data_IF_779771672561
#
_entry.id   IF_779771672561
#
_cell.length_a   1.000
_cell.length_b   1.000
_cell.length_c   1.000
_cell.angle_alpha   90.00
_cell.angle_beta   90.00
_cell.angle_gamma   90.00
#
_symmetry.space_group_name_H-M   'P 1'
#
loop_
_entity.id
_entity.type
_entity.pdbx_description
1 polymer ?
#
# COMPACT_ATOMS: atom_id res chain seq x y z
N UNK A 1 4.02 4.81 23.42
CA UNK A 1 5.11 5.52 22.10
C UNK A 1 6.16 6.14 22.42
N UNK A 2 7.02 6.07 22.02
CA UNK A 2 8.61 6.78 22.20
C UNK A 2 8.76 8.34 22.47
N UNK A 3 9.13 8.77 23.13
CA UNK A 3 9.45 10.03 23.35
C UNK A 3 9.67 11.02 21.56
N UNK A 4 10.60 10.60 20.79
CA UNK A 4 10.24 11.36 19.62
C UNK A 4 9.50 11.02 18.66
N UNK A 5 8.55 9.90 18.76
CA UNK A 5 7.18 9.61 18.27
C UNK A 5 6.63 10.81 18.61
N UNK A 6 6.42 10.58 19.94
CA UNK A 6 5.27 12.13 20.46
C UNK A 6 5.30 13.56 20.38
N UNK A 7 7.01 13.77 20.37
CA UNK A 7 7.22 15.09 19.93
C UNK A 7 6.57 15.37 18.11
N UNK A 8 6.85 14.33 17.32
CA UNK A 8 6.57 14.61 15.78
C UNK A 8 5.16 14.93 15.97
N UNK A 9 4.27 14.11 16.42
CA UNK A 9 2.94 13.83 16.48
C UNK A 9 2.41 15.48 17.17
N UNK A 10 3.28 16.04 18.61
CA UNK A 10 2.84 17.26 18.85
C UNK A 10 2.69 18.15 17.69
N UNK A 11 4.00 18.20 16.61
CA UNK A 11 4.33 18.91 15.69
C UNK A 11 2.82 19.23 14.84
N UNK A 12 2.17 17.80 14.75
CA UNK A 12 1.22 17.64 13.87
C UNK A 12 -0.23 18.63 14.78
N UNK A 13 -0.41 19.31 15.99
CA UNK A 13 -1.41 19.36 17.17
C UNK A 13 -2.35 18.20 17.12
N UNK A 14 -1.33 17.40 17.19
CA UNK A 14 -2.55 15.54 17.74
C UNK A 14 -1.51 15.33 19.44
N UNK A 15 -1.95 16.19 20.70
CA UNK A 15 -1.47 16.49 21.76
C UNK A 15 -2.16 14.93 22.39
N UNK A 16 -3.53 14.57 22.36
CA UNK A 16 -4.55 13.85 22.73
C UNK A 16 -4.94 12.29 21.65
N UNK A 17 -5.81 11.18 22.51
CA UNK A 17 -6.00 10.38 21.58
C UNK A 17 -7.18 10.53 20.78
N UNK A 18 -7.97 11.46 21.48
CA UNK A 18 -8.78 12.13 20.75
C UNK A 18 -8.98 13.02 19.82
N UNK A 19 -7.38 13.71 19.69
CA UNK A 19 -6.96 14.54 17.74
C UNK A 19 -6.52 13.14 17.41
N UNK A 20 -5.97 12.03 17.79
CA UNK A 20 -5.78 11.21 16.74
C UNK A 20 -6.38 10.39 16.29
N UNK A 21 -8.22 10.10 16.59
CA UNK A 21 -8.71 9.23 16.37
C UNK A 21 -9.74 9.92 15.31
N UNK A 22 -9.83 12.01 15.66
CA UNK A 22 -10.62 12.04 15.09
C UNK A 22 -9.69 12.80 13.52
N UNK A 23 -8.53 12.43 13.59
CA UNK A 23 -8.11 12.20 12.33
C UNK A 23 -8.52 11.23 11.38
N UNK A 24 -9.17 11.41 10.38
CA UNK A 24 -9.77 10.75 9.40
C UNK A 24 -8.69 10.48 8.51
N UNK A 25 -8.78 9.50 8.11
CA UNK A 25 -8.16 8.67 6.56
C UNK A 25 -8.33 9.41 5.18
N UNK A 26 -7.51 10.00 4.41
CA UNK A 26 -7.60 10.63 3.54
C UNK A 26 -8.21 9.72 1.95
N UNK A 27 -7.90 8.85 2.37
CA UNK A 27 -7.92 7.27 1.55
C UNK A 27 -8.02 5.98 1.89
N UNK A 28 -8.04 5.15 1.41
CA UNK A 28 -8.11 4.23 1.83
C UNK A 28 -7.60 2.93 0.62
N UNK A 29 -6.73 1.95 0.71
CA UNK A 29 -6.98 0.98 -0.44
C UNK A 29 -7.36 -0.52 -0.58
N UNK A 30 -8.49 -0.57 -0.92
CA UNK A 30 -8.83 -1.84 -0.62
C UNK A 30 -7.58 -2.97 -1.17
N UNK A 31 -7.74 -3.50 -0.37
CA UNK A 31 -6.74 -5.13 -0.88
C UNK A 31 -7.57 -6.60 -1.58
N UNK A 32 -9.17 -5.91 -0.74
CA UNK A 32 -9.76 -7.46 -1.52
C UNK A 32 -10.07 -7.76 -2.55
N UNK A 33 -10.41 -6.91 -3.44
CA UNK A 33 -10.41 -7.34 -4.98
C UNK A 33 -8.77 -7.36 -5.73
N UNK A 34 -8.68 -8.52 -6.37
CA UNK A 34 -7.95 -8.41 -6.94
C UNK A 34 -8.00 -8.83 -8.65
N UNK A 35 -7.63 -7.47 -9.24
CA UNK A 35 -8.27 -7.59 -10.60
C UNK A 35 -6.99 -8.57 -11.08
N UNK A 36 -7.86 -8.44 -12.56
CA UNK A 36 -6.58 -9.39 -13.86
C UNK A 36 -6.40 -8.27 -14.44
N UNK A 37 -5.02 -9.00 -15.52
CA UNK A 37 -4.27 -7.89 -16.18
C UNK A 37 -5.15 -7.21 -17.38
N UNK A 38 -6.44 -8.09 -17.90
CA UNK A 38 -7.28 -6.97 -18.60
C UNK A 38 -8.32 -6.43 -18.19
N UNK A 39 -8.54 -6.78 -16.81
CA UNK A 39 -8.93 -5.68 -16.20
C UNK A 39 -8.86 -4.46 -15.88
N UNK A 40 -7.22 -4.17 -15.97
CA UNK A 40 -6.64 -2.90 -15.77
C UNK A 40 -7.20 -1.45 -16.25
N UNK A 41 -7.38 -1.00 -15.43
CA UNK A 41 -8.16 0.75 -15.39
C UNK A 41 -6.70 1.40 -15.33
N UNK A 42 -6.49 2.16 -16.21
CA UNK A 42 -5.52 3.19 -16.67
C UNK A 42 -5.89 4.72 -15.20
N UNK A 43 -4.64 5.05 -15.11
CA UNK A 43 -4.75 6.04 -14.11
C UNK A 43 -5.42 5.77 -12.84
N UNK A 44 -5.95 4.18 -12.16
CA UNK A 44 -6.23 3.88 -11.24
C UNK A 44 -5.31 3.48 -10.24
N UNK A 45 -5.23 3.37 -9.42
CA UNK A 45 -4.92 2.43 -8.25
C UNK A 45 -5.38 0.98 -8.11
N UNK A 46 -4.74 0.10 -8.50
CA UNK A 46 -5.30 -1.45 -8.55
C UNK A 46 -4.32 -2.57 -7.72
N UNK A 47 -5.08 -3.55 -7.23
CA UNK A 47 -4.34 -4.58 -6.56
C UNK A 47 -4.33 -5.87 -7.37
N UNK A 48 -2.97 -6.37 -8.42
CA UNK A 48 -3.36 -7.58 -8.86
C UNK A 48 -2.65 -8.76 -8.71
N UNK A 49 -2.78 -10.08 -8.31
CA UNK A 49 -1.99 -11.10 -8.67
C UNK A 49 -1.06 -11.53 -9.76
N UNK A 50 0.29 -11.41 -9.59
CA UNK A 50 1.02 -11.94 -10.65
C UNK A 50 2.14 -12.84 -10.88
N UNK A 51 2.41 -13.52 -10.86
CA UNK A 51 3.87 -14.28 -11.55
C UNK A 51 5.23 -13.66 -11.53
N UNK A 52 6.03 -13.49 -11.21
CA UNK A 52 7.01 -12.62 -11.91
C UNK A 52 8.42 -13.90 -12.46
N UNK A 53 8.41 -12.95 -14.17
CA UNK A 53 8.85 -14.09 -14.59
C UNK A 53 10.58 -13.45 -14.85
N UNK A 54 10.91 -12.50 -15.15
CA UNK A 54 11.90 -11.57 -15.68
C UNK A 54 12.12 -10.46 -15.03
N UNK A 55 13.45 -10.25 -14.59
CA UNK A 55 14.19 -8.70 -14.32
C UNK A 55 14.92 -7.98 -15.65
N UNK A 56 14.61 -6.72 -15.68
CA UNK A 56 15.02 -6.25 -16.86
C UNK A 56 15.42 -4.97 -16.25
N UNK A 57 16.84 -4.99 -15.50
CA UNK A 57 17.45 -3.93 -14.85
C UNK A 57 18.34 -3.60 -15.98
N UNK A 58 18.15 -1.89 -16.25
CA UNK A 58 18.96 -1.46 -17.30
C UNK A 58 20.48 -0.94 -16.81
N UNK A 59 21.67 -1.00 -17.39
CA UNK A 59 22.93 -0.11 -17.01
C UNK A 59 22.89 0.74 -16.98
N UNK A 60 22.04 1.70 -17.64
CA UNK A 60 22.48 2.96 -17.88
C UNK A 60 21.55 3.88 -17.13
N UNK A 61 22.15 5.10 -16.33
CA UNK A 61 21.97 6.25 -15.45
C UNK A 61 20.24 6.56 -16.15
N UNK A 62 19.60 6.55 -14.83
CA UNK A 62 17.84 7.30 -14.97
C UNK A 62 16.76 6.65 -15.79
N UNK A 63 17.36 4.88 -16.03
CA UNK A 63 16.37 4.49 -16.77
C UNK A 63 15.46 3.56 -15.62
N UNK A 64 14.29 3.71 -15.50
CA UNK A 64 13.45 2.50 -14.21
C UNK A 64 13.90 1.06 -14.52
N UNK A 65 14.11 0.68 -13.32
CA UNK A 65 14.53 -0.91 -13.38
C UNK A 65 12.83 -1.32 -14.10
N UNK A 66 12.86 -2.61 -14.40
CA UNK A 66 11.80 -2.86 -14.71
C UNK A 66 11.35 -4.63 -14.18
N UNK A 67 10.57 -5.08 -14.01
CA UNK A 67 10.59 -6.40 -14.02
C UNK A 67 8.87 -6.72 -14.65
N UNK A 68 9.18 -8.06 -15.47
CA UNK A 68 8.23 -8.85 -16.31
C UNK A 68 7.00 -9.54 -15.44
N UNK A 69 6.08 -9.50 -15.40
CA UNK A 69 4.92 -10.38 -14.76
C UNK A 69 3.83 -10.30 -15.58
N UNK A 70 3.29 -11.70 -15.63
CA UNK A 70 2.14 -12.21 -16.12
C UNK A 70 0.89 -12.80 -14.72
N UNK A 71 0.12 -13.30 -15.57
CA UNK A 71 -1.29 -13.83 -15.07
C UNK A 71 -1.51 -14.45 -16.06
N UNK A 72 -3.05 -14.99 -15.82
CA UNK A 72 -3.44 -15.80 -16.69
C UNK A 72 -4.38 -15.05 -18.15
N UNK A 73 -4.25 -14.22 -18.02
CA UNK A 73 -4.63 -12.96 -18.69
C UNK A 73 -4.10 -12.57 -19.88
N UNK A 74 -2.82 -12.31 -18.91
CA UNK A 74 -1.95 -11.20 -19.83
C UNK A 74 -0.42 -10.53 -19.37
N UNK A 75 0.59 -9.77 -19.90
CA UNK A 75 1.78 -9.73 -19.38
C UNK A 75 1.66 -7.98 -18.79
N UNK A 76 2.30 -7.49 -18.17
CA UNK A 76 2.38 -6.15 -17.13
C UNK A 76 3.97 -5.85 -16.70
N UNK A 77 4.76 -4.83 -16.86
CA UNK A 77 5.76 -4.37 -16.42
C UNK A 77 5.39 -3.88 -15.25
N UNK A 78 6.00 -4.64 -13.61
CA UNK A 78 5.98 -3.81 -12.93
C UNK A 78 7.31 -2.51 -12.76
N UNK A 79 7.68 -1.58 -12.62
CA UNK A 79 8.19 -0.14 -13.13
C UNK A 79 8.60 0.34 -11.56
N UNK A 80 10.11 0.71 -11.77
CA UNK A 80 10.79 0.45 -10.52
C UNK A 80 11.48 1.99 -10.47
N UNK A 81 11.14 3.09 -9.97
CA UNK A 81 12.30 4.53 -10.24
C UNK A 81 13.25 4.47 -8.82
N UNK A 82 14.33 4.82 -9.23
CA UNK A 82 15.23 5.14 -8.00
C UNK A 82 14.86 3.79 -6.75
N UNK A 83 14.85 2.28 -7.50
CA UNK A 83 15.25 1.66 -6.30
C UNK A 83 16.35 0.21 -6.51
N UNK A 84 17.17 -0.21 -5.31
CA UNK A 84 18.00 -0.78 -6.15
C UNK A 84 18.00 -2.55 -6.54
N UNK A 85 18.43 -3.09 -7.05
CA UNK A 85 17.95 -4.62 -8.12
C UNK A 85 17.70 -5.23 -6.33
N UNK A 86 18.55 -5.49 -5.49
CA UNK A 86 18.52 -6.37 -4.39
C UNK A 86 16.65 -5.88 -3.82
N UNK A 87 16.99 -5.02 -3.61
CA UNK A 87 15.35 -4.77 -3.00
C UNK A 87 13.91 -5.37 -3.67
N UNK A 88 14.29 -5.33 -5.30
CA UNK A 88 13.56 -5.71 -6.03
C UNK A 88 12.72 -7.01 -5.84
N UNK A 89 14.60 -7.61 -6.08
CA UNK A 89 14.88 -8.83 -6.10
C UNK A 89 13.93 -9.74 -4.56
N UNK A 90 14.36 -9.05 -3.72
CA UNK A 90 13.52 -9.23 -2.35
C UNK A 90 12.09 -9.64 -2.36
N UNK A 91 11.48 -8.50 -2.80
CA UNK A 91 10.05 -8.16 -2.94
C UNK A 91 9.49 -8.41 -4.06
N UNK A 92 9.94 -9.05 -5.39
CA UNK A 92 9.17 -9.50 -6.34
C UNK A 92 10.68 -10.83 -6.54
N UNK A 93 10.17 -12.33 -5.88
CA UNK A 93 11.32 -13.19 -6.16
C UNK A 93 10.80 -14.07 -7.86
N UNK A 94 12.04 -14.32 -8.33
CA UNK A 94 11.55 -14.84 -9.86
C UNK A 94 10.59 -16.28 -9.06
N UNK A 95 9.88 -16.47 -10.41
CA UNK A 95 8.37 -17.84 -10.33
C UNK A 95 8.22 -17.92 -9.37
N UNK A 96 7.85 -17.02 -8.27
CA UNK A 96 6.73 -16.73 -7.65
C UNK A 96 5.53 -15.97 -7.70
N UNK A 97 4.70 -16.69 -7.33
CA UNK A 97 3.50 -15.88 -7.34
C UNK A 97 3.28 -14.20 -6.32
N UNK A 98 3.14 -13.37 -6.89
CA UNK A 98 2.94 -12.01 -5.90
C UNK A 98 1.71 -11.21 -5.36
N UNK A 99 1.09 -10.43 -4.62
CA UNK A 99 0.32 -9.43 -4.79
C UNK A 99 0.71 -8.07 -5.01
N UNK A 100 0.16 -7.39 -5.86
CA UNK A 100 1.10 -6.13 -5.89
C UNK A 100 -0.16 -5.07 -6.06
N UNK A 101 -0.03 -3.94 -5.49
CA UNK A 101 -0.64 -2.93 -5.46
C UNK A 101 0.31 -1.59 -6.27
N UNK A 102 -0.39 -0.96 -6.94
CA UNK A 102 -0.04 0.30 -7.72
C UNK A 102 -0.50 1.00 -8.68
N UNK A 103 -0.26 1.99 -9.33
CA UNK A 103 -0.75 3.21 -10.36
C UNK A 103 -0.48 2.19 -11.83
N UNK A 104 -1.66 1.90 -12.30
CA UNK A 104 -1.78 1.43 -13.65
C UNK A 104 -1.47 2.62 -14.49
N UNK A 105 -0.44 1.96 -15.55
CA UNK A 105 -0.12 3.25 -16.94
C UNK A 105 -0.29 1.96 -17.74
N UNK A 106 -0.37 3.17 -19.35
CA UNK A 106 0.27 2.29 -20.45
C UNK A 106 1.20 2.80 -21.63
N UNK A 107 1.93 1.86 -21.74
CA UNK A 107 3.27 2.28 -22.56
C UNK A 107 3.42 1.44 -23.16
N UNK A 108 3.85 1.83 -24.59
CA UNK A 108 4.41 0.94 -25.75
C UNK A 108 3.40 -0.65 -25.44
N UNK A 109 2.65 -0.26 -25.33
CA UNK A 109 1.00 -1.47 -25.89
C UNK A 109 1.70 -2.40 -24.50
N UNK A 110 1.95 -1.98 -23.91
CA UNK A 110 2.00 -2.82 -22.45
C UNK A 110 1.46 -2.26 -21.23
N UNK A 111 0.72 -2.99 -20.41
CA UNK A 111 0.28 -2.76 -18.84
C UNK A 111 1.67 -2.11 -18.18
N UNK A 112 1.63 -1.22 -17.30
CA UNK A 112 2.78 -1.13 -16.51
C UNK A 112 1.96 -0.79 -15.32
N UNK A 113 2.60 -1.45 -14.11
CA UNK A 113 2.40 -0.89 -12.84
C UNK A 113 3.42 0.48 -12.37
N UNK A 114 3.52 1.62 -11.48
CA UNK A 114 4.49 2.14 -11.10
C UNK A 114 3.85 2.63 -9.76
N UNK A 115 5.00 2.56 -8.96
CA UNK A 115 5.09 3.47 -7.42
C UNK A 115 4.68 2.32 -6.65
N UNK A 116 4.70 0.61 -7.12
CA UNK A 116 4.06 -0.45 -6.47
C UNK A 116 4.59 -0.34 -4.41
N UNK A 117 3.02 -0.17 -4.00
CA UNK A 117 3.21 0.39 -2.36
C UNK A 117 2.97 -0.58 -1.62
N UNK A 118 2.49 -1.82 -1.86
CA UNK A 118 2.32 -2.92 -1.41
C UNK A 118 2.64 -4.38 -2.03
N UNK A 119 3.37 -5.05 -2.28
CA UNK A 119 4.35 -6.24 -2.34
C UNK A 119 3.91 -7.19 -0.99
N UNK A 120 3.38 -8.23 -1.41
CA UNK A 120 3.39 -9.00 0.06
C UNK A 120 3.22 -10.55 -1.06
N UNK A 121 4.30 -11.65 -0.77
CA UNK A 121 3.93 -13.16 -0.94
C UNK A 121 3.06 -13.38 -0.17
N UNK A 122 2.05 -13.19 0.84
CA UNK A 122 1.41 -13.77 1.70
C UNK A 122 0.41 -12.47 1.46
N UNK A 123 -0.85 -13.61 0.40
CA UNK A 123 -2.31 -12.52 -0.34
C UNK A 123 -3.29 -12.76 1.45
N UNK A 124 -3.29 -12.82 2.27
CA UNK A 124 -3.60 -12.42 3.70
C UNK A 124 -3.72 -11.40 4.24
N UNK A 125 -2.63 -10.39 4.13
CA UNK A 125 -1.87 -9.67 4.55
C UNK A 125 -2.61 -8.21 3.16
N UNK A 126 -2.55 -8.73 2.01
CA UNK A 126 -3.18 -7.07 1.47
C UNK A 126 -4.20 -7.36 1.22
N UNK A 127 -5.31 -8.14 1.25
CA UNK A 127 -6.76 -8.35 1.53
C UNK A 127 -7.31 -7.71 3.10
N UNK A 128 -6.45 -6.74 3.38
CA UNK A 128 -6.60 -5.66 4.50
C UNK A 128 -7.00 -4.69 3.80
N UNK A 129 -7.88 -3.85 3.96
CA UNK A 129 -8.12 -2.29 3.88
C UNK A 129 -7.22 -2.19 4.83
N UNK A 130 -6.30 -0.99 3.67
CA UNK A 130 -5.46 0.13 4.22
C UNK A 130 -5.49 1.80 4.30
N UNK A 131 -5.68 2.20 5.39
CA UNK A 131 -5.94 3.70 5.75
C UNK A 131 -4.99 4.35 5.09
N UNK A 132 -4.70 5.05 4.45
CA UNK A 132 -3.92 6.20 4.21
C UNK A 132 -4.16 7.38 5.07
N UNK A 133 -3.13 7.89 5.68
CA UNK A 133 -3.62 9.13 6.18
C UNK A 133 -2.24 10.04 5.81
N UNK A 134 -2.32 11.84 6.10
CA UNK A 134 -1.99 12.44 5.96
C UNK A 134 -0.85 12.58 6.49
N UNK A 135 0.47 12.17 6.60
CA UNK A 135 1.76 12.07 6.89
C UNK A 135 2.57 13.41 7.31
N UNK A 136 3.57 13.57 8.17
CA UNK A 136 4.49 14.31 8.20
C UNK A 136 5.87 13.51 8.38
N UNK A 137 6.56 14.16 7.71
CA UNK A 137 8.25 13.95 8.17
C UNK A 137 8.43 13.92 9.07
N UNK A 138 9.50 12.32 9.31
CA UNK A 138 9.49 11.97 10.62
C UNK A 138 8.40 10.30 10.59
N UNK A 139 7.50 10.28 10.46
CA UNK A 139 6.78 8.98 10.59
C UNK A 139 6.06 8.53 9.30
N UNK A 140 6.20 7.10 9.41
CA UNK A 140 6.19 6.77 8.38
C UNK A 140 4.28 5.95 8.04
N UNK A 141 3.97 5.79 6.99
CA UNK A 141 2.29 5.41 7.47
C UNK A 141 2.67 3.54 8.07
N UNK A 142 3.32 3.02 7.81
CA UNK A 142 3.77 1.79 8.84
C UNK A 142 3.43 1.76 10.17
N UNK A 143 4.22 3.13 11.13
CA UNK A 143 4.63 3.32 12.11
C UNK A 143 2.97 4.08 12.75
N UNK A 144 2.18 4.89 11.92
CA UNK A 144 0.72 5.80 11.91
C UNK A 144 -0.09 4.78 12.21
N UNK A 145 0.05 3.95 11.34
CA UNK A 145 -1.53 2.82 11.64
C UNK A 145 -0.95 1.84 12.25
N UNK A 146 0.01 1.45 12.76
CA UNK A 146 0.27 0.48 13.91
C UNK A 146 -0.27 1.28 15.51
N UNK A 147 -0.25 2.28 15.41
CA UNK A 147 -0.29 3.58 16.45
C UNK A 147 -2.05 3.61 16.92
N UNK A 148 -2.73 4.09 15.54
CA UNK A 148 -3.94 3.80 15.34
C UNK A 148 -4.56 2.21 16.00
N UNK A 149 -3.69 1.05 15.33
CA UNK A 149 -4.43 -0.03 15.96
C UNK A 149 -4.47 -0.51 17.47
N UNK A 150 -3.15 -0.07 17.93
CA UNK A 150 -3.05 -0.29 19.14
C UNK A 150 -4.02 0.51 19.88
N UNK A 151 -4.23 1.90 19.46
CA UNK A 151 -5.34 2.79 20.21
C UNK A 151 -6.47 2.14 20.46
N UNK A 152 -7.23 2.09 18.93
CA UNK A 152 -8.52 1.13 18.84
C UNK A 152 -8.63 -0.02 19.53
N UNK A 153 -7.83 -0.91 19.70
CA UNK A 153 -7.69 -2.25 20.84
C UNK A 153 -7.91 -2.01 22.05
N UNK A 154 -7.54 -0.97 22.80
CA UNK A 154 -7.50 -0.15 24.02
C UNK A 154 -8.62 0.63 24.01
N UNK A 155 -9.49 1.01 23.50
CA UNK A 155 -10.82 1.88 23.80
C UNK A 155 -11.66 0.94 24.45
N UNK A 156 -12.40 1.24 25.11
CA UNK A 156 -13.30 0.85 26.05
C UNK A 156 -14.07 0.30 24.76
N UNK A 157 -15.23 -0.28 25.05
CA UNK A 157 -16.38 -0.83 24.73
C UNK A 157 -17.41 0.75 25.28
N UNK A 158 -18.14 1.61 24.59
CA UNK A 158 -19.25 2.30 25.30
C UNK A 158 -20.44 1.76 24.51
N UNK A 159 -21.53 1.82 25.60
CA UNK A 159 -22.45 1.78 25.14
C UNK A 159 -23.30 2.21 24.46
N UNK A 160 -24.24 2.01 23.35
CA UNK A 160 -25.12 3.07 22.67
C UNK A 160 -25.97 4.24 23.54
N UNK A 161 -25.33 5.47 23.77
CA UNK A 161 -25.95 6.63 24.06
C UNK A 161 -27.70 6.68 23.35
N UNK A 162 -28.01 6.25 22.21
CA UNK A 162 -28.94 6.66 21.42
C UNK A 162 -29.95 5.58 21.97
N UNK A 163 -31.47 5.81 22.06
CA UNK A 163 -32.20 4.95 22.39
C UNK A 163 -32.43 3.77 21.57
N UNK A 164 -32.90 2.99 21.21
CA UNK A 164 -32.68 2.14 19.98
C UNK A 164 -34.13 2.39 19.46
N UNK A 165 -34.83 3.56 19.55
CA UNK A 165 -36.22 3.95 19.77
C UNK A 165 -36.13 5.03 18.47
N UNK A 166 -34.81 5.20 17.82
CA UNK A 166 -34.76 6.36 16.87
C UNK A 166 -34.11 5.75 15.60
N UNK A 167 -33.82 4.64 15.51
CA UNK A 167 -34.04 4.02 13.81
C UNK A 167 -35.12 3.35 13.51
#
# INVERSE_FOLDING_TARGET
>A
IGKKTSNILRKKKIFNLFDLLWRLPQSYIDGSHTNKINELQIGKIQTINIKVIKYNFPRVRNLPNKVLCIDDTGKLDCVFFNSYEGYIKKILPINKTVTISGKVNYFRNNYQITNTKYVNSDSTLVKKKHNKYSLTEGITEKVYNRIIEEVIKKLPILDEWHSKHIL
#
